data_IF_631003679003
#
_entry.id   IF_631003679003
#
_cell.length_a   1.000
_cell.length_b   1.000
_cell.length_c   1.000
_cell.angle_alpha   90.00
_cell.angle_beta   90.00
_cell.angle_gamma   90.00
#
_symmetry.space_group_name_H-M   'P 1'
#
loop_
_entity.id
_entity.type
_entity.pdbx_description
1 polymer ?
#
# COMPACT_ATOMS: atom_id res chain seq x y z
N UNK A 1 0.20 -13.18 -27.95
CA UNK A 1 -1.05 -13.09 -27.81
C UNK A 1 -1.84 -12.27 -26.59
N UNK A 2 -1.95 -11.45 -26.46
CA UNK A 2 -3.00 -10.63 -25.29
C UNK A 2 -3.80 -10.37 -25.41
N UNK A 3 -4.74 -11.70 -25.18
CA UNK A 3 -6.19 -11.64 -24.92
C UNK A 3 -6.64 -12.30 -23.59
N UNK A 4 -7.26 -11.45 -22.68
CA UNK A 4 -7.77 -12.03 -21.71
C UNK A 4 -7.48 -12.14 -20.39
N UNK A 5 -7.24 -10.98 -19.58
CA UNK A 5 -7.05 -11.13 -18.02
C UNK A 5 -7.65 -10.09 -17.45
N UNK A 6 -8.91 -10.44 -16.43
CA UNK A 6 -9.55 -9.56 -15.74
C UNK A 6 -11.24 -9.47 -16.09
N UNK A 7 -11.89 -9.96 -16.59
CA UNK A 7 -13.27 -10.21 -16.69
C UNK A 7 -13.94 -10.24 -14.90
N UNK A 8 -14.44 -8.95 -14.75
CA UNK A 8 -15.33 -9.02 -13.38
C UNK A 8 -14.91 -8.74 -12.20
N UNK A 9 -14.59 -7.72 -11.72
CA UNK A 9 -15.10 -7.16 -10.17
C UNK A 9 -15.24 -5.42 -10.47
N UNK A 10 -16.12 -5.11 -9.63
CA UNK A 10 -16.76 -3.66 -10.25
C UNK A 10 -17.50 -2.78 -11.14
N UNK A 11 -18.42 -3.79 -11.26
CA UNK A 11 -19.61 -3.15 -12.53
C UNK A 11 -19.63 -1.22 -11.64
N UNK A 12 -19.46 -0.14 -12.45
CA UNK A 12 -20.12 0.83 -12.42
C UNK A 12 -19.29 2.05 -12.84
N UNK A 13 -17.84 2.04 -13.61
CA UNK A 13 -17.09 3.06 -14.15
C UNK A 13 -16.94 2.71 -15.82
N UNK A 14 -17.14 3.70 -16.94
CA UNK A 14 -16.52 3.92 -17.88
C UNK A 14 -15.89 2.75 -18.88
N UNK A 15 -17.07 2.37 -19.80
CA UNK A 15 -16.92 1.55 -20.78
C UNK A 15 -15.83 1.93 -22.00
N UNK A 16 -14.98 2.76 -21.57
CA UNK A 16 -14.33 3.21 -22.62
C UNK A 16 -12.52 3.25 -22.34
N UNK A 17 -11.76 2.14 -23.66
CA UNK A 17 -11.16 1.70 -23.75
C UNK A 17 -10.19 3.04 -23.86
N UNK A 18 -9.18 3.47 -23.26
CA UNK A 18 -7.91 4.67 -23.85
C UNK A 18 -6.48 3.05 -24.20
N UNK A 19 -6.40 3.43 -25.32
CA UNK A 19 -5.26 2.68 -25.86
C UNK A 19 -4.08 3.43 -25.37
N UNK A 20 -3.07 3.13 -24.61
CA UNK A 20 -1.96 3.30 -24.10
C UNK A 20 -1.22 3.89 -25.53
N UNK A 21 -0.31 4.58 -25.70
CA UNK A 21 0.81 4.93 -26.46
C UNK A 21 1.77 5.53 -25.93
N UNK A 22 1.90 5.52 -24.61
CA UNK A 22 3.43 5.97 -23.48
C UNK A 22 3.70 4.62 -23.07
N UNK A 23 4.51 3.97 -23.18
CA UNK A 23 5.14 3.12 -22.71
C UNK A 23 5.26 2.92 -21.22
N UNK A 24 5.86 4.46 -20.71
CA UNK A 24 5.68 4.91 -19.18
C UNK A 24 4.91 3.99 -18.57
N UNK A 25 3.31 4.48 -18.96
CA UNK A 25 2.22 4.02 -18.43
C UNK A 25 1.92 2.70 -18.36
N UNK A 26 1.89 1.86 -19.46
CA UNK A 26 1.98 0.54 -19.20
C UNK A 26 2.71 -0.17 -18.54
N UNK A 27 3.90 0.06 -18.81
CA UNK A 27 5.26 -0.27 -17.54
C UNK A 27 4.50 -0.09 -16.39
N UNK A 28 3.95 1.09 -15.37
CA UNK A 28 3.87 1.16 -14.54
C UNK A 28 2.56 0.50 -14.30
N UNK A 29 1.56 0.22 -14.95
CA UNK A 29 0.30 -0.06 -14.56
C UNK A 29 0.42 -1.61 -14.14
N UNK A 30 1.74 -2.20 -15.32
CA UNK A 30 2.21 -3.80 -14.71
C UNK A 30 3.07 -3.76 -13.62
N UNK A 31 3.85 -2.62 -13.19
CA UNK A 31 4.65 -2.32 -11.52
C UNK A 31 3.60 -2.62 -10.49
N UNK A 32 2.70 -1.70 -10.25
CA UNK A 32 1.70 -1.68 -9.13
C UNK A 32 1.04 -2.72 -9.48
N UNK A 33 0.16 -3.40 -10.51
CA UNK A 33 0.09 -4.68 -10.42
C UNK A 33 0.80 -5.57 -9.59
N UNK A 34 2.03 -5.73 -9.71
CA UNK A 34 3.06 -6.74 -8.86
C UNK A 34 3.35 -6.25 -7.76
N UNK A 35 3.32 -5.01 -7.62
CA UNK A 35 3.33 -3.93 -5.82
C UNK A 35 2.32 -4.70 -5.61
N UNK A 36 0.55 -4.68 -5.69
CA UNK A 36 -0.58 -4.60 -5.30
C UNK A 36 -0.03 -6.46 -4.87
N UNK A 37 0.29 -7.27 -5.48
CA UNK A 37 0.05 -8.89 -5.19
C UNK A 37 1.33 -9.07 -3.92
N UNK A 38 2.96 -8.46 -4.65
CA UNK A 38 3.76 -8.67 -3.39
C UNK A 38 3.71 -7.84 -2.28
N UNK A 39 2.75 -6.91 -1.75
CA UNK A 39 2.66 -5.92 -1.01
C UNK A 39 1.28 -6.68 0.04
N UNK A 40 0.59 -7.23 -0.61
CA UNK A 40 -0.62 -8.24 -0.24
C UNK A 40 -0.24 -9.32 0.53
N UNK A 41 1.34 -9.97 0.00
CA UNK A 41 1.63 -10.94 0.62
C UNK A 41 2.54 -10.62 1.69
N UNK A 42 2.79 -9.61 1.86
CA UNK A 42 4.12 -9.09 3.12
C UNK A 42 3.30 -8.97 4.00
N UNK A 43 2.53 -7.87 3.88
CA UNK A 43 1.33 -7.30 4.97
C UNK A 43 1.01 -8.77 5.56
N UNK A 44 0.19 -9.99 4.90
CA UNK A 44 -0.03 -11.40 5.68
C UNK A 44 1.06 -12.08 6.43
N UNK A 45 2.37 -11.76 5.65
CA UNK A 45 3.44 -12.60 6.13
C UNK A 45 3.72 -11.48 7.62
N UNK A 46 3.87 -10.36 7.38
CA UNK A 46 4.39 -9.43 9.03
C UNK A 46 2.88 -9.60 9.63
N UNK A 47 1.40 -9.68 9.53
CA UNK A 47 0.42 -9.96 10.14
C UNK A 47 0.54 -11.08 11.05
N UNK A 48 1.10 -12.25 10.13
CA UNK A 48 1.03 -13.48 10.75
C UNK A 48 2.19 -13.22 11.59
N UNK A 49 3.20 -12.98 11.21
CA UNK A 49 4.48 -13.18 12.29
C UNK A 49 4.02 -12.38 13.71
N UNK A 50 2.62 -11.21 13.50
CA UNK A 50 2.51 -10.65 14.91
C UNK A 50 1.89 -12.03 15.77
N UNK A 51 0.93 -12.12 14.74
CA UNK A 51 0.35 -13.25 15.70
C UNK A 51 1.05 -14.28 16.35
N UNK A 52 2.18 -15.17 15.80
CA UNK A 52 2.99 -16.27 16.27
C UNK A 52 3.55 -15.70 17.10
N UNK A 53 4.15 -14.47 17.44
CA UNK A 53 4.56 -13.86 18.37
C UNK A 53 3.49 -13.28 19.69
N UNK A 54 2.62 -13.01 19.39
CA UNK A 54 1.92 -13.11 20.70
C UNK A 54 1.33 -14.09 21.06
N UNK A 55 1.06 -15.39 20.59
CA UNK A 55 0.83 -16.62 20.94
C UNK A 55 1.87 -16.85 21.82
N UNK A 56 3.17 -16.80 21.03
CA UNK A 56 4.70 -16.80 22.06
C UNK A 56 4.62 -16.35 23.34
N UNK A 57 4.24 -15.04 23.36
CA UNK A 57 3.91 -14.11 24.69
C UNK A 57 3.38 -14.93 25.55
N UNK A 58 2.08 -15.45 24.82
CA UNK A 58 0.64 -15.92 25.90
C UNK A 58 1.45 -17.06 26.66
N UNK A 59 2.21 -18.05 25.59
CA UNK A 59 2.60 -19.39 26.17
C UNK A 59 3.61 -19.09 27.49
N UNK A 60 4.92 -18.08 27.25
CA UNK A 60 5.56 -17.77 28.12
C UNK A 60 5.13 -17.44 28.89
N UNK A 61 4.06 -16.40 29.79
CA UNK A 61 3.34 -16.12 30.71
C UNK A 61 2.54 -17.24 31.11
N UNK A 62 2.20 -18.23 30.84
CA UNK A 62 1.48 -19.00 30.95
C UNK A 62 2.91 -20.57 31.73
N UNK A 63 3.59 -20.41 31.14
CA UNK A 63 5.07 -21.13 31.70
C UNK A 63 5.39 -20.50 32.88
N UNK A 64 5.33 -18.80 33.00
CA UNK A 64 5.41 -18.56 34.32
C UNK A 64 4.84 -19.00 35.53
N UNK A 65 3.70 -18.39 35.00
CA UNK A 65 2.45 -19.02 36.39
C UNK A 65 2.68 -20.14 36.82
N UNK A 66 2.52 -21.11 35.93
CA UNK A 66 3.22 -22.50 35.94
C UNK A 66 4.22 -22.57 37.20
N UNK A 67 5.45 -22.06 37.10
CA UNK A 67 6.77 -22.49 37.34
C UNK A 67 6.44 -21.75 38.89
N UNK A 68 5.72 -20.51 39.00
CA UNK A 68 5.04 -19.75 40.52
C UNK A 68 3.96 -21.25 41.19
N UNK A 69 3.39 -21.75 40.40
CA UNK A 69 2.53 -22.44 40.71
C UNK A 69 3.11 -23.87 41.27
N UNK A 70 4.36 -24.03 41.07
CA UNK A 70 5.59 -24.92 41.66
C UNK A 70 6.12 -25.02 42.52
N UNK A 71 7.16 -23.29 42.57
CA UNK A 71 7.63 -22.78 43.64
C UNK A 71 6.59 -22.69 44.92
N UNK A 72 5.60 -22.65 44.50
CA UNK A 72 4.49 -22.46 46.21
C UNK A 72 4.21 -24.10 46.54
N UNK A 73 4.12 -24.75 45.78
CA UNK A 73 4.09 -26.18 46.56
C UNK A 73 5.44 -26.80 46.66
N UNK A 74 6.39 -26.62 46.02
CA UNK A 74 8.04 -27.31 46.48
C UNK A 74 8.50 -26.88 47.85
N UNK A 75 8.61 -27.90 48.39
CA UNK A 75 9.43 -28.04 50.32
C UNK A 75 10.41 -27.95 50.24
N UNK A 76 11.72 -27.99 49.60
CA UNK A 76 13.02 -28.14 49.20
C UNK A 76 13.22 -26.31 49.07
N UNK A 77 13.81 -25.41 49.85
CA UNK A 77 13.34 -23.76 50.00
C UNK A 77 14.37 -23.87 48.46
N UNK A 78 15.98 -24.28 48.69
CA UNK A 78 16.52 -23.77 47.47
C UNK A 78 15.89 -24.49 46.24
N UNK A 79 15.26 -25.40 45.91
CA UNK A 79 14.45 -25.11 45.09
C UNK A 79 12.80 -24.35 44.27
N UNK A 80 12.30 -24.56 45.23
CA UNK A 80 11.16 -23.46 45.63
C UNK A 80 11.20 -21.97 45.23
N UNK A 81 13.14 -21.52 45.57
CA UNK A 81 13.65 -20.54 45.14
C UNK A 81 14.20 -20.04 43.89
N UNK A 82 14.67 -20.87 42.69
CA UNK A 82 15.24 -21.40 42.26
C UNK A 82 13.67 -21.08 41.17
N UNK A 83 12.93 -22.05 41.43
CA UNK A 83 11.41 -22.18 40.39
C UNK A 83 10.56 -21.28 40.47
N UNK A 84 10.64 -19.67 41.69
CA UNK A 84 10.16 -18.59 41.68
C UNK A 84 10.90 -17.58 40.64
N UNK A 85 12.60 -17.56 41.13
CA UNK A 85 13.09 -16.59 39.88
C UNK A 85 13.10 -17.45 38.19
N UNK A 86 12.98 -18.15 38.46
CA UNK A 86 12.80 -18.50 36.42
C UNK A 86 11.06 -18.06 36.67
N UNK A 87 10.07 -18.17 37.48
CA UNK A 87 8.84 -17.65 36.82
C UNK A 87 9.07 -16.19 36.94
N UNK A 88 9.74 -15.64 37.70
CA UNK A 88 9.76 -13.88 37.54
C UNK A 88 10.68 -13.75 36.18
N UNK A 89 11.67 -14.42 35.64
CA UNK A 89 12.24 -14.88 34.71
C UNK A 89 11.51 -14.78 33.24
N UNK A 90 10.88 -15.43 33.42
CA UNK A 90 10.11 -15.84 32.23
C UNK A 90 8.80 -14.69 32.14
N UNK A 91 8.14 -14.02 33.04
CA UNK A 91 7.42 -13.11 33.21
C UNK A 91 8.19 -11.62 32.69
N UNK A 92 9.32 -11.66 32.96
CA UNK A 92 9.98 -10.16 32.19
C UNK A 92 10.15 -10.54 30.79
N UNK A 93 10.75 -11.98 30.26
CA UNK A 93 10.33 -12.05 28.70
C UNK A 93 9.42 -11.79 28.08
N UNK A 94 8.35 -12.61 28.71
CA UNK A 94 6.88 -12.22 28.24
C UNK A 94 6.59 -10.91 27.79
N UNK A 95 7.56 -10.19 28.63
CA UNK A 95 7.11 -8.62 28.71
C UNK A 95 7.85 -7.83 27.24
N UNK A 96 9.03 -8.54 27.22
CA UNK A 96 10.48 -8.25 26.28
C UNK A 96 9.74 -8.52 25.26
N UNK A 97 8.99 -9.66 24.87
CA UNK A 97 8.28 -10.20 23.54
C UNK A 97 7.16 -9.40 23.31
N UNK A 98 6.41 -8.74 24.04
CA UNK A 98 5.08 -8.23 23.85
C UNK A 98 5.48 -6.78 23.18
N UNK A 99 6.67 -6.16 23.91
CA UNK A 99 7.28 -4.89 23.34
C UNK A 99 7.88 -4.93 21.90
N UNK A 100 8.38 -5.96 21.38
CA UNK A 100 8.70 -6.73 20.29
C UNK A 100 7.65 -7.15 19.63
N UNK A 101 6.74 -7.35 19.58
CA UNK A 101 4.86 -7.34 19.46
C UNK A 101 4.47 -6.35 18.34
N UNK A 102 4.68 -5.31 19.29
CA UNK A 102 4.21 -3.91 19.10
C UNK A 102 5.23 -3.37 18.11
N UNK A 103 6.56 -3.38 18.21
CA UNK A 103 7.37 -2.74 17.31
C UNK A 103 7.45 -3.34 15.98
N UNK A 104 6.57 -4.58 15.75
CA UNK A 104 6.54 -5.36 14.72
C UNK A 104 5.49 -5.18 14.07
N UNK A 105 4.25 -4.85 14.78
CA UNK A 105 3.07 -4.12 14.49
C UNK A 105 3.26 -2.79 13.61
N UNK A 106 3.80 -1.82 14.38
CA UNK A 106 4.17 -0.40 14.23
C UNK A 106 5.35 0.10 12.83
N UNK A 107 6.18 -0.53 12.83
CA UNK A 107 7.12 -0.82 11.65
C UNK A 107 6.79 -1.36 10.53
N UNK A 108 6.69 -2.87 10.86
CA UNK A 108 6.54 -4.17 9.45
C UNK A 108 5.31 -3.70 8.80
N UNK A 109 3.92 -3.76 10.09
CA UNK A 109 2.77 -4.32 9.14
C UNK A 109 2.42 -2.73 8.75
N UNK A 110 2.62 -2.00 9.62
CA UNK A 110 1.99 -0.28 9.23
C UNK A 110 2.80 -0.18 7.65
N UNK A 111 3.79 -0.21 7.50
CA UNK A 111 4.94 -0.42 6.37
C UNK A 111 4.17 -0.95 4.98
N UNK A 112 4.01 -2.15 5.38
CA UNK A 112 3.08 -3.13 4.39
C UNK A 112 1.64 -2.51 3.51
N UNK A 113 0.78 -2.08 4.80
CA UNK A 113 -0.30 -1.63 4.83
C UNK A 113 -0.28 -0.26 4.40
N UNK A 114 1.26 0.56 4.38
CA UNK A 114 1.31 2.10 3.34
C UNK A 114 1.56 1.99 1.93
N UNK A 115 2.35 0.76 1.71
CA UNK A 115 2.72 -0.02 0.08
C UNK A 115 1.53 -0.24 -0.37
N UNK A 116 0.30 -0.77 0.44
CA UNK A 116 -1.04 -1.17 -0.48
C UNK A 116 -1.69 0.20 -0.67
N UNK A 117 -1.97 1.18 -0.01
CA UNK A 117 -2.47 2.36 0.56
C UNK A 117 -1.61 3.10 -0.78
N UNK A 118 -0.53 2.81 -0.60
CA UNK A 118 0.04 4.20 -1.76
C UNK A 118 -0.15 3.86 -3.21
N UNK A 119 -0.18 2.34 -3.28
CA UNK A 119 -0.53 1.05 -4.80
C UNK A 119 -2.13 1.92 -5.12
N UNK A 120 -3.22 1.89 -4.62
CA UNK A 120 -4.43 2.12 -4.76
C UNK A 120 -4.17 3.56 -4.90
N UNK A 121 -3.53 4.62 -3.96
CA UNK A 121 -3.84 5.90 -5.15
C UNK A 121 -3.30 6.35 -5.84
N UNK A 122 -2.26 5.30 -6.20
CA UNK A 122 -1.50 5.31 -7.54
C UNK A 122 -2.71 4.92 -8.60
N UNK A 123 -3.09 4.13 -8.30
CA UNK A 123 -4.29 3.78 -9.30
C UNK A 123 -5.67 4.28 -9.76
N UNK A 124 -6.00 5.22 -8.77
CA UNK A 124 -6.87 6.34 -8.86
C UNK A 124 -6.25 7.34 -9.40
N UNK A 125 -5.28 7.59 -9.40
CA UNK A 125 -4.90 8.78 -10.31
C UNK A 125 -4.91 8.84 -11.92
N UNK A 126 -4.14 7.23 -12.14
CA UNK A 126 -4.42 6.99 -13.43
C UNK A 126 -5.69 6.63 -13.97
N UNK A 127 -6.48 6.44 -12.80
CA UNK A 127 -7.76 6.23 -13.29
C UNK A 127 -8.49 7.87 -14.01
N UNK A 128 -7.50 9.18 -13.19
CA UNK A 128 -8.29 10.52 -13.58
C UNK A 128 -7.62 10.75 -14.98
N UNK A 129 -6.64 10.40 -15.02
CA UNK A 129 -5.86 10.59 -16.37
C UNK A 129 -6.84 9.72 -17.44
N UNK A 130 -7.33 8.48 -17.09
CA UNK A 130 -8.34 7.39 -18.42
C UNK A 130 -9.44 9.35 -18.32
N UNK A 131 -9.97 9.03 -17.75
CA UNK A 131 -10.98 10.61 -17.44
C UNK A 131 -10.52 11.80 -18.41
N UNK A 132 -9.48 12.32 -18.10
CA UNK A 132 -9.03 13.58 -18.96
C UNK A 132 -8.86 13.15 -20.87
N UNK A 133 -8.43 11.73 -20.48
CA UNK A 133 -8.25 11.42 -22.27
C UNK A 133 -9.55 10.97 -23.32
N UNK A 134 -10.10 10.09 -22.42
CA UNK A 134 -11.78 10.36 -23.10
C UNK A 134 -12.90 11.79 -23.21
N UNK A 135 -12.53 12.58 -21.69
CA UNK A 135 -12.70 13.74 -22.21
C UNK A 135 -12.26 14.64 -23.58
N UNK A 136 -11.34 14.64 -23.88
CA UNK A 136 -10.54 14.88 -25.00
C UNK A 136 -11.23 14.25 -26.50
N UNK A 137 -11.44 13.05 -25.86
CA UNK A 137 -11.78 11.72 -27.12
C UNK A 137 -13.09 12.57 -27.56
N UNK A 138 -14.13 12.68 -26.48
CA UNK A 138 -15.28 13.14 -26.53
C UNK A 138 -15.44 14.85 -27.29
N UNK A 139 -14.87 15.35 -26.55
CA UNK A 139 -14.30 17.09 -27.64
C UNK A 139 -14.06 17.08 -28.80
N UNK A 140 -13.35 15.90 -29.33
CA UNK A 140 -12.30 16.10 -30.50
C UNK A 140 -13.63 15.05 -31.75
N UNK A 141 -14.63 14.39 -30.85
CA UNK A 141 -15.82 13.87 -31.85
C UNK A 141 -16.57 14.96 -32.05
N UNK A 142 -17.27 15.40 -31.16
CA UNK A 142 -18.18 16.62 -31.19
C UNK A 142 -17.67 17.48 -32.22
N UNK A 143 -16.49 18.05 -32.22
CA UNK A 143 -15.78 18.90 -33.00
C UNK A 143 -16.23 18.62 -34.52
N UNK A 144 -15.67 17.07 -34.63
CA UNK A 144 -15.75 16.36 -35.71
C UNK A 144 -17.07 16.48 -36.21
N UNK A 145 -18.12 16.13 -35.89
CA UNK A 145 -19.30 16.36 -36.18
C UNK A 145 -20.06 17.43 -36.70
N UNK A 146 -19.44 18.31 -35.76
CA UNK A 146 -19.91 19.65 -36.15
C UNK A 146 -18.97 20.45 -37.77
N UNK A 147 -17.84 20.08 -37.80
CA UNK A 147 -17.48 20.02 -39.39
C UNK A 147 -17.86 19.26 -40.44
N UNK A 148 -18.07 17.73 -40.05
CA UNK A 148 -19.43 17.23 -40.84
C UNK A 148 -20.24 17.81 -41.23
N UNK A 149 -21.14 18.69 -40.29
CA UNK A 149 -22.59 19.30 -40.32
C UNK A 149 -22.24 20.11 -41.20
N UNK A 150 -21.47 21.09 -41.01
CA UNK A 150 -21.19 22.17 -41.69
C UNK A 150 -20.76 21.79 -42.86
N UNK A 151 -19.94 21.15 -43.80
CA UNK A 151 -19.63 20.34 -45.03
C UNK A 151 -20.84 20.01 -46.05
N UNK A 152 -21.96 18.79 -44.96
CA UNK A 152 -23.10 18.63 -45.39
C UNK A 152 -23.80 19.65 -46.21
N UNK A 153 -24.57 21.20 -45.24
CA UNK A 153 -24.98 22.47 -45.57
C UNK A 153 -24.02 22.66 -46.42
N UNK A 154 -23.39 22.82 -47.14
CA UNK A 154 -22.06 23.44 -48.02
C UNK A 154 -22.84 22.73 -49.15
N UNK A 155 -22.51 21.72 -49.31
CA UNK A 155 -23.20 21.11 -50.08
C UNK A 155 -24.27 20.29 -50.83
N UNK A 156 -25.25 20.89 -50.00
CA UNK A 156 -26.79 20.80 -50.48
C UNK A 156 -27.14 22.11 -50.58
N UNK A 157 -27.72 21.85 -51.97
CA UNK A 157 -28.50 23.23 -52.79
C UNK A 157 -29.33 23.96 -51.72
N UNK A 158 -30.24 22.96 -51.68
CA UNK A 158 -31.35 23.01 -51.12
C UNK A 158 -31.60 23.70 -48.87
N UNK A 159 -30.27 23.70 -48.59
CA UNK A 159 -29.71 23.71 -47.17
C UNK A 159 -29.44 24.89 -46.59
N UNK A 160 -30.32 25.24 -45.24
CA UNK A 160 -30.48 26.76 -44.83
C UNK A 160 -29.07 27.51 -44.83
N UNK A 161 -28.31 27.92 -45.28
CA UNK A 161 -26.91 28.57 -45.25
C UNK A 161 -27.20 29.71 -43.92
N UNK A 162 -27.91 30.48 -44.00
CA UNK A 162 -28.12 30.87 -42.48
C UNK A 162 -27.37 30.26 -41.52
N UNK A 163 -27.64 29.03 -41.36
CA UNK A 163 -27.01 28.34 -40.73
C UNK A 163 -25.57 28.20 -40.03
N UNK A 164 -24.59 28.44 -40.93
CA UNK A 164 -23.45 28.35 -41.27
C UNK A 164 -22.60 28.97 -39.86
N UNK A 165 -22.78 30.65 -40.13
CA UNK A 165 -21.95 31.61 -39.39
C UNK A 165 -22.56 30.70 -37.87
N UNK A 166 -23.78 30.45 -37.32
CA UNK A 166 -23.45 29.70 -35.98
C UNK A 166 -22.95 28.60 -35.60
N UNK A 167 -22.89 27.71 -36.59
CA UNK A 167 -21.86 26.65 -36.98
C UNK A 167 -20.59 26.64 -36.67
N UNK A 168 -20.21 27.96 -37.88
CA UNK A 168 -18.73 28.14 -37.44
C UNK A 168 -18.23 28.81 -35.93
N UNK A 169 -19.24 29.80 -35.17
CA UNK A 169 -18.97 29.86 -33.92
C UNK A 169 -18.25 28.02 -32.89
N UNK A 170 -19.62 27.91 -32.90
CA UNK A 170 -19.79 26.55 -32.64
C UNK A 170 -18.09 25.24 -32.76
N UNK A 171 -18.04 25.56 -34.11
CA UNK A 171 -16.81 25.32 -34.53
C UNK A 171 -15.49 25.75 -33.36
N UNK A 172 -15.91 26.83 -33.61
CA UNK A 172 -14.61 28.39 -32.82
C UNK A 172 -14.44 27.17 -31.60
N UNK A 173 -16.08 27.30 -30.88
CA UNK A 173 -15.48 27.03 -28.92
C UNK A 173 -15.44 25.61 -28.78
N UNK A 174 -15.79 24.58 -30.19
CA UNK A 174 -15.43 23.45 -29.70
C UNK A 174 -14.19 23.04 -30.08
N UNK A 175 -13.29 23.64 -30.91
CA UNK A 175 -11.94 23.37 -31.22
C UNK A 175 -11.04 23.66 -30.01
N UNK A 176 -11.54 25.72 -29.42
CA UNK A 176 -11.14 25.73 -28.15
C UNK A 176 -11.25 24.92 -26.87
N UNK A 177 -12.37 23.81 -26.87
CA UNK A 177 -12.08 23.03 -25.97
C UNK A 177 -11.33 21.82 -25.87
N UNK A 178 -11.18 21.38 -27.40
CA UNK A 178 -10.49 20.18 -27.59
C UNK A 178 -9.11 20.16 -27.37
N UNK A 179 -8.43 21.69 -27.62
CA UNK A 179 -6.81 22.11 -27.51
C UNK A 179 -7.05 22.69 -25.40
N UNK A 180 -7.93 23.04 -24.56
CA UNK A 180 -7.93 23.29 -23.43
C UNK A 180 -8.01 21.81 -23.11
N UNK A 181 -8.68 20.46 -23.20
CA UNK A 181 -8.66 19.46 -23.18
C UNK A 181 -7.12 18.63 -23.06
N UNK A 182 -6.63 18.67 -24.50
CA UNK A 182 -5.40 18.28 -24.55
C UNK A 182 -4.52 19.01 -23.64
N UNK A 183 -4.07 19.94 -23.55
CA UNK A 183 -3.31 20.67 -22.18
C UNK A 183 -3.47 20.00 -20.88
N UNK A 184 -4.76 20.00 -20.61
CA UNK A 184 -4.79 18.94 -19.29
C UNK A 184 -4.87 18.13 -19.22
N UNK A 185 -4.63 16.94 -20.37
CA UNK A 185 -4.47 15.65 -20.43
C UNK A 185 -2.56 15.29 -20.23
N UNK A 186 -1.83 16.39 -21.21
CA UNK A 186 -1.06 16.34 -20.99
C UNK A 186 0.11 16.90 -19.50
N UNK A 187 -0.56 17.86 -19.16
CA UNK A 187 -0.07 17.92 -17.44
C UNK A 187 -0.65 17.33 -16.44
N UNK A 188 -2.00 16.56 -16.67
CA UNK A 188 -2.03 15.18 -15.86
C UNK A 188 -1.11 14.22 -15.89
N UNK A 189 -0.32 14.16 -17.00
CA UNK A 189 0.45 12.69 -17.78
C UNK A 189 1.54 13.27 -16.76
N UNK A 190 2.33 14.34 -17.03
CA UNK A 190 3.45 14.58 -16.60
C UNK A 190 3.89 15.15 -15.11
N UNK A 191 2.45 15.56 -14.98
CA UNK A 191 2.30 15.43 -12.99
C UNK A 191 2.80 14.56 -12.75
N UNK A 192 1.19 12.91 -13.13
CA UNK A 192 1.95 11.61 -12.48
C UNK A 192 3.02 11.06 -12.68
N UNK A 193 4.13 11.22 -13.62
CA UNK A 193 5.15 11.02 -14.37
C UNK A 193 6.17 11.22 -12.81
N UNK A 194 6.15 12.16 -12.75
CA UNK A 194 6.87 13.15 -11.21
C UNK A 194 6.10 12.78 -10.22
N UNK A 195 4.83 12.83 -9.90
CA UNK A 195 4.40 11.95 -8.48
C UNK A 195 4.64 10.82 -8.40
N UNK A 196 4.79 9.72 -9.11
CA UNK A 196 5.38 8.14 -9.05
C UNK A 196 6.48 8.27 -8.72
N UNK A 197 7.76 8.89 -9.90
CA UNK A 197 8.89 9.29 -9.04
C UNK A 197 9.10 9.38 -7.59
N UNK A 198 8.27 9.90 -7.12
CA UNK A 198 8.34 10.68 -5.55
C UNK A 198 7.89 9.42 -4.80
N UNK A 199 6.91 8.72 -5.44
CA UNK A 199 6.46 7.76 -4.36
C UNK A 199 7.09 6.73 -4.54
N UNK A 200 8.02 6.25 -5.53
CA UNK A 200 9.10 4.86 -5.58
C UNK A 200 10.23 5.36 -4.70
N UNK A 201 10.66 6.80 -4.86
CA UNK A 201 11.97 7.05 -3.49
C UNK A 201 10.92 7.40 -2.51
N UNK A 202 9.82 7.86 -1.90
CA UNK A 202 9.55 7.68 -0.31
C UNK A 202 9.10 6.16 0.07
N UNK A 203 8.66 5.51 -0.69
CA UNK A 203 8.26 3.79 -0.39
C UNK A 203 9.80 3.14 0.19
N UNK A 204 10.91 3.28 -0.99
CA UNK A 204 12.52 2.86 -0.23
C UNK A 204 12.89 3.78 0.99
N UNK A 205 12.52 4.84 0.81
CA UNK A 205 12.61 5.45 2.81
C UNK A 205 12.35 4.94 3.80
N UNK A 206 11.00 5.05 3.44
CA UNK A 206 10.00 4.37 4.50
C UNK A 206 9.76 3.04 4.75
N UNK A 207 10.69 2.24 4.05
CA UNK A 207 11.24 0.61 4.16
C UNK A 207 12.23 0.68 4.90
N UNK A 208 13.52 1.65 4.56
CA UNK A 208 14.66 1.76 5.16
C UNK A 208 14.57 2.15 6.81
N UNK A 209 13.46 2.91 7.05
CA UNK A 209 13.16 3.77 8.00
C UNK A 209 12.45 2.88 8.89
N UNK A 210 11.65 2.07 8.92
CA UNK A 210 10.46 0.95 9.57
C UNK A 210 11.81 -0.15 9.77
N UNK A 211 12.12 -0.63 8.87
CA UNK A 211 12.94 -1.97 9.03
C UNK A 211 14.16 -1.25 9.84
N UNK A 212 14.79 -0.39 10.16
CA UNK A 212 16.26 0.22 11.04
C UNK A 212 15.28 0.29 12.43
N UNK A 213 14.07 1.06 12.52
CA UNK A 213 13.19 0.78 13.91
C UNK A 213 12.97 -0.21 14.45
N UNK A 214 12.57 -1.30 13.79
CA UNK A 214 12.25 -2.49 14.46
C UNK A 214 13.18 -3.29 14.85
N UNK A 215 14.54 -3.27 13.73
CA UNK A 215 15.93 -3.93 14.23
C UNK A 215 16.63 -3.24 15.57
N UNK A 216 16.13 -2.11 16.10
CA UNK A 216 16.93 -1.04 16.74
C UNK A 216 15.80 -1.50 17.86
N UNK A 217 14.77 -1.55 18.08
CA UNK A 217 14.11 -2.28 19.35
C UNK A 217 13.90 -3.57 19.64
N UNK A 218 14.35 -4.25 18.43
CA UNK A 218 14.62 -6.02 18.46
C UNK A 218 15.92 -6.04 19.14
N UNK A 219 16.70 -5.41 18.87
CA UNK A 219 18.40 -5.66 19.26
C UNK A 219 18.31 -5.17 20.81
N UNK A 220 17.72 -4.11 21.50
CA UNK A 220 17.49 -3.38 22.32
C UNK A 220 16.76 -4.43 23.86
N UNK A 221 15.78 -5.06 22.91
CA UNK A 221 14.86 -6.00 23.64
C UNK A 221 15.84 -7.44 24.17
N UNK A 222 16.52 -8.33 23.02
CA UNK A 222 17.75 -9.08 22.71
C UNK A 222 18.75 -8.74 24.24
N UNK A 223 18.87 -7.17 24.01
CA UNK A 223 19.75 -7.03 25.04
C UNK A 223 19.36 -6.94 26.63
N UNK A 224 18.07 -6.98 26.76
CA UNK A 224 17.68 -7.37 28.22
C UNK A 224 17.46 -8.32 28.23
N UNK A 225 17.03 -9.45 27.28
CA UNK A 225 16.71 -10.82 27.65
C UNK A 225 17.69 -11.57 27.90
N UNK A 226 18.94 -11.02 27.00
CA UNK A 226 20.60 -11.43 27.90
C UNK A 226 21.12 -11.37 29.27
N UNK A 227 20.57 -9.94 30.10
CA UNK A 227 20.79 -9.41 31.07
C UNK A 227 19.86 -10.24 32.00
N UNK A 228 18.62 -10.66 31.83
CA UNK A 228 17.69 -11.31 32.46
C UNK A 228 18.39 -12.89 32.98
N UNK A 229 18.37 -13.38 31.46
CA UNK A 229 19.31 -14.91 31.67
C UNK A 229 20.33 -14.95 32.63
N UNK A 230 21.21 -14.57 32.55
CA UNK A 230 22.44 -14.03 32.93
C UNK A 230 22.47 -13.71 34.94
N UNK A 231 21.51 -12.94 34.74
CA UNK A 231 20.72 -12.55 36.21
C UNK A 231 20.22 -14.00 36.77
N UNK A 232 19.36 -14.60 36.40
CA UNK A 232 18.64 -15.95 36.60
C UNK A 232 20.13 -17.21 36.98
N UNK A 233 21.03 -17.04 36.19
CA UNK A 233 21.99 -18.21 35.68
C UNK A 233 22.77 -18.21 36.76
N UNK A 234 23.14 -16.96 37.70
CA UNK A 234 24.10 -16.31 38.62
C UNK A 234 23.28 -16.82 39.58
N UNK A 235 22.21 -16.34 39.98
CA UNK A 235 21.27 -17.20 40.96
C UNK A 235 20.79 -18.56 41.23
N UNK A 236 20.86 -19.03 39.73
CA UNK A 236 20.88 -20.80 40.03
C UNK A 236 21.83 -21.43 40.59
N UNK A 237 22.84 -21.06 39.82
CA UNK A 237 24.40 -21.94 40.63
C UNK A 237 24.86 -21.33 41.88
N UNK A 238 23.88 -20.18 42.91
CA UNK A 238 24.35 -20.26 43.68
C UNK A 238 23.29 -21.22 45.13
N UNK A 239 22.33 -22.34 44.37
CA UNK A 239 21.55 -23.06 44.98
C UNK A 239 22.19 -24.58 45.14
N UNK A 240 22.30 -24.68 46.66
CA UNK A 240 23.06 -25.47 47.40
C UNK A 240 22.00 -26.59 47.67
#
# INVERSE_FOLDING_TARGET
MKLLKNVGEAVGKLTFRMDEVDEYFDLKDDELENWDIQGSRLYAAFSNLVLDQNDLVASTLTSSKALSALANVEEHTGLARALGQLADTEEQLAHFLSVEVEAQSTFLVEYAKGVLSSVQACRDTLAERVRACKMRRDCESALRGKREQKVRIEMSPKADRAKIPILEREIGELAHRVEESEEEFEKISTTIKREFERVDEARFKEFREAVLSYLTMMLQMQEKTLKVWESFVGHAKAIE
#
